data_IF_374814750574
#
_entry.id   IF_374814750574
#
_cell.length_a   1.000
_cell.length_b   1.000
_cell.length_c   1.000
_cell.angle_alpha   90.00
_cell.angle_beta   90.00
_cell.angle_gamma   90.00
#
_symmetry.space_group_name_H-M   'P 1'
#
loop_
_entity.id
_entity.type
_entity.pdbx_description
1 polymer ?
#
# COMPACT_ATOMS: atom_id res chain seq x y z
N UNK A 1 7.16 -11.18 15.32
CA UNK A 1 7.94 -11.69 14.05
C UNK A 1 7.14 -10.71 13.22
N UNK A 2 8.19 -9.71 12.67
CA UNK A 2 7.74 -8.13 12.34
C UNK A 2 8.00 -8.57 10.91
N UNK A 3 6.66 -7.79 10.48
CA UNK A 3 6.33 -7.64 9.10
C UNK A 3 7.11 -6.44 8.40
N UNK A 4 8.59 -7.48 8.08
CA UNK A 4 9.38 -6.48 7.22
C UNK A 4 8.28 -6.35 5.50
N UNK A 5 7.89 -5.34 5.19
CA UNK A 5 7.17 -4.55 4.00
C UNK A 5 8.30 -4.43 3.11
N UNK A 6 8.81 -5.62 2.44
CA UNK A 6 9.44 -5.76 0.99
C UNK A 6 9.84 -4.19 0.61
N UNK A 7 10.89 -3.79 0.85
CA UNK A 7 11.35 -2.46 -0.51
C UNK A 7 10.50 -2.45 -1.84
N UNK A 8 10.30 -3.19 -2.25
CA UNK A 8 9.63 -3.37 -3.33
C UNK A 8 8.45 -2.80 -3.33
N UNK A 9 8.00 -3.23 -2.43
CA UNK A 9 6.23 -2.65 -1.85
C UNK A 9 6.69 -1.26 -1.44
N UNK A 10 7.34 -0.80 -0.89
CA UNK A 10 7.69 0.62 -0.16
C UNK A 10 7.50 1.57 -1.29
N UNK A 11 8.60 1.13 -2.27
CA UNK A 11 9.50 1.81 -3.72
C UNK A 11 7.92 2.00 -4.38
N UNK A 12 7.15 1.01 -4.92
CA UNK A 12 5.83 0.64 -5.87
C UNK A 12 4.74 1.88 -4.87
N UNK A 13 4.68 1.45 -3.20
CA UNK A 13 3.67 2.74 -2.73
C UNK A 13 4.12 4.35 -2.88
N UNK A 14 5.31 4.41 -2.78
CA UNK A 14 5.76 5.66 -2.34
C UNK A 14 5.43 6.33 -4.23
N UNK A 15 5.94 5.76 -5.70
CA UNK A 15 5.73 5.60 -6.69
C UNK A 15 3.82 6.20 -7.08
N UNK A 16 3.01 5.25 -6.30
CA UNK A 16 1.86 5.81 -6.88
C UNK A 16 1.34 6.74 -6.11
N UNK A 17 1.37 7.36 -4.97
CA UNK A 17 1.49 8.24 -3.57
C UNK A 17 0.97 7.44 -2.81
N UNK A 18 0.97 6.50 -2.80
CA UNK A 18 -0.25 5.29 -2.22
C UNK A 18 0.78 5.08 -0.29
N UNK A 19 0.35 4.69 0.74
CA UNK A 19 1.46 4.33 1.76
C UNK A 19 0.66 3.22 2.49
N UNK A 20 1.90 2.07 2.64
CA UNK A 20 1.86 1.04 3.05
C UNK A 20 1.51 0.81 4.82
N UNK A 21 0.30 0.67 5.45
CA UNK A 21 -0.06 1.27 6.67
C UNK A 21 0.35 -0.36 7.41
N UNK A 22 0.42 -1.10 7.00
CA UNK A 22 0.87 -2.47 7.64
C UNK A 22 0.81 -3.35 6.93
N UNK A 23 1.44 -4.73 6.73
CA UNK A 23 1.69 -5.74 6.30
C UNK A 23 1.46 -6.72 7.37
N UNK A 24 0.16 -7.76 7.13
CA UNK A 24 0.24 -9.07 8.18
C UNK A 24 0.38 -10.00 7.31
N UNK A 25 0.83 -10.78 7.65
CA UNK A 25 1.02 -12.28 7.46
C UNK A 25 -0.08 -12.46 5.83
N UNK A 26 -1.32 -12.27 6.49
CA UNK A 26 -2.14 -12.80 5.13
C UNK A 26 -2.36 -11.30 4.49
N UNK A 27 -2.85 -10.19 4.63
CA UNK A 27 -3.19 -8.92 4.37
C UNK A 27 -2.15 -7.58 4.08
N UNK A 28 -2.46 -6.64 3.54
CA UNK A 28 -1.37 -5.39 2.89
C UNK A 28 -2.41 -4.49 2.87
N UNK A 29 -2.23 -3.69 4.01
CA UNK A 29 -3.16 -2.48 4.23
C UNK A 29 -2.57 -1.50 3.53
N UNK A 30 -3.13 -0.46 2.48
CA UNK A 30 -2.90 0.74 1.74
C UNK A 30 -3.30 1.43 1.70
N UNK A 31 -3.23 2.94 2.48
CA UNK A 31 -4.16 4.09 2.00
C UNK A 31 -3.58 4.46 0.76
N UNK A 32 -4.84 5.57 0.36
CA UNK A 32 -4.47 6.05 -0.80
C UNK A 32 -5.92 7.11 -1.02
N UNK A 33 -5.80 8.15 -1.50
CA UNK A 33 -7.03 9.67 -1.65
C UNK A 33 -7.71 9.18 -2.58
N UNK A 34 -6.90 8.57 -3.76
CA UNK A 34 -7.98 8.63 -4.85
C UNK A 34 -8.45 7.23 -5.24
N UNK A 35 -8.93 6.49 -6.32
CA UNK A 35 -9.06 5.62 -6.35
C UNK A 35 -7.71 4.49 -6.78
N UNK A 36 -7.27 3.36 -6.07
CA UNK A 36 -6.07 3.01 -6.12
C UNK A 36 -6.03 2.34 -7.54
N UNK A 37 -4.81 2.54 -8.15
CA UNK A 37 -4.70 2.57 -9.67
C UNK A 37 -4.69 0.87 -10.17
N UNK A 38 -5.28 0.03 -10.72
CA UNK A 38 -5.27 -1.26 -11.22
C UNK A 38 -3.48 -1.73 -11.31
N UNK A 39 -2.76 -1.24 -11.46
CA UNK A 39 -1.63 -1.36 -11.47
C UNK A 39 -0.57 -1.34 -10.63
N UNK A 40 -0.92 -0.37 -9.41
CA UNK A 40 -0.63 -0.48 -7.93
C UNK A 40 -1.07 -1.62 -7.41
N UNK A 41 -2.13 -2.29 -7.62
CA UNK A 41 -2.83 -3.71 -6.64
C UNK A 41 -2.14 -4.80 -7.15
N UNK A 42 -2.23 -4.75 -9.07
CA UNK A 42 -1.58 -5.85 -9.57
C UNK A 42 0.06 -6.32 -9.15
N UNK A 43 0.83 -5.10 -8.84
CA UNK A 43 2.60 -4.87 -8.44
C UNK A 43 2.56 -5.21 -7.19
N UNK A 44 1.84 -4.59 -5.86
CA UNK A 44 1.35 -5.07 -4.78
C UNK A 44 1.11 -6.71 -4.71
N UNK A 45 0.14 -7.22 -5.18
CA UNK A 45 0.01 -8.72 -5.03
C UNK A 45 0.79 -9.51 -5.81
N UNK A 46 1.29 -8.94 -6.38
CA UNK A 46 2.66 -9.68 -7.16
C UNK A 46 3.84 -9.90 -6.45
N UNK A 47 4.04 -9.03 -5.47
CA UNK A 47 5.40 -8.58 -4.66
C UNK A 47 5.04 -9.49 -3.17
N UNK A 48 3.47 -9.25 -2.76
CA UNK A 48 3.83 -9.75 -1.68
C UNK A 48 3.01 -11.00 -1.45
N UNK A 49 1.95 -11.37 -2.98
CA UNK A 49 0.81 -12.41 -2.76
C UNK A 49 0.15 -12.31 -2.08
N UNK A 50 -0.35 -11.43 -1.40
CA UNK A 50 -1.17 -11.20 -0.04
C UNK A 50 -2.35 -10.44 -0.60
N UNK A 51 -3.64 -11.11 0.44
CA UNK A 51 -4.72 -10.34 -0.16
C UNK A 51 -4.44 -8.37 0.28
N UNK A 52 -4.97 -7.37 -0.61
CA UNK A 52 -4.88 -6.24 -0.52
C UNK A 52 -5.66 -5.77 0.13
N UNK A 53 -6.05 -4.80 1.28
CA UNK A 53 -6.96 -4.01 1.40
C UNK A 53 -6.60 -2.45 1.25
N UNK A 54 -7.41 -1.94 0.77
CA UNK A 54 -7.08 -0.16 0.42
C UNK A 54 -8.00 0.56 1.66
N UNK A 55 -7.47 1.35 2.14
CA UNK A 55 -8.37 2.44 2.97
C UNK A 55 -8.54 3.55 2.22
N UNK A 56 -9.22 4.17 2.18
CA UNK A 56 -9.57 5.62 1.84
C UNK A 56 -9.22 6.64 2.35
N UNK A 57 -8.40 6.97 2.52
CA UNK A 57 -7.86 8.66 3.12
C UNK A 57 -8.47 10.05 2.34
N UNK A 58 -8.78 11.03 3.19
CA UNK A 58 -8.79 12.00 2.82
C UNK A 58 -7.27 12.62 1.85
N UNK A 59 -7.29 13.70 1.29
CA UNK A 59 -5.63 14.00 0.75
C UNK A 59 -4.56 14.48 1.81
N UNK A 60 -5.85 15.42 2.29
CA UNK A 60 -5.15 16.14 3.38
C UNK A 60 -4.31 15.16 4.16
N UNK A 61 -5.13 14.17 4.85
CA UNK A 61 -4.60 13.09 5.44
C UNK A 61 -3.50 12.30 4.78
N UNK A 62 -3.26 12.19 3.86
CA UNK A 62 -2.36 11.22 2.89
C UNK A 62 -0.71 11.76 2.99
N UNK A 63 -1.58 13.29 2.42
CA UNK A 63 -0.34 14.21 2.33
C UNK A 63 0.49 14.64 3.12
N UNK A 64 0.10 14.32 4.81
CA UNK A 64 0.54 14.75 5.92
C UNK A 64 1.70 13.25 6.46
N UNK A 65 1.22 12.13 5.76
CA UNK A 65 2.02 10.39 5.61
C UNK A 65 3.13 10.71 4.81
N UNK A 66 2.91 10.80 3.59
CA UNK A 66 3.76 10.80 2.55
C UNK A 66 5.08 11.34 2.86
#
# INVERSE_FOLDING_TARGET
MNAQISEEVHALCRRYQALALSEDPTTLTVALSEEAPQGLLAALRFATGKRIHLEQWPAARLEMAL
#
